data_IF_472448396339
#
_entry.id   IF_472448396339
#
_cell.length_a   1.000
_cell.length_b   1.000
_cell.length_c   1.000
_cell.angle_alpha   90.00
_cell.angle_beta   90.00
_cell.angle_gamma   90.00
#
_symmetry.space_group_name_H-M   'P 1'
#
loop_
_entity.id
_entity.type
_entity.pdbx_description
1 polymer ?
#
# COMPACT_ATOMS: atom_id res chain seq x y z
N UNK A 1 37.31 -0.52 -25.99
CA UNK A 1 37.19 -1.56 -24.73
C UNK A 1 37.30 0.02 -23.74
N UNK A 2 35.95 0.26 -23.90
CA UNK A 2 35.72 1.09 -22.36
C UNK A 2 34.68 0.62 -21.41
N UNK A 3 35.80 0.12 -20.67
CA UNK A 3 34.66 -0.63 -19.42
C UNK A 3 33.62 0.99 -18.66
N UNK A 4 32.67 0.92 -18.57
CA UNK A 4 31.63 1.46 -18.15
C UNK A 4 31.98 1.12 -16.52
N UNK A 5 32.23 1.74 -15.66
CA UNK A 5 32.40 1.56 -14.45
C UNK A 5 31.08 2.10 -13.62
N UNK A 6 29.70 1.10 -13.84
CA UNK A 6 28.54 1.37 -13.03
C UNK A 6 29.16 2.15 -11.49
N UNK A 7 28.49 3.70 -11.36
CA UNK A 7 28.64 4.05 -10.32
C UNK A 7 27.95 3.34 -9.17
N UNK A 8 28.68 3.23 -7.74
CA UNK A 8 28.20 2.48 -6.71
C UNK A 8 26.88 3.26 -6.32
N UNK A 9 25.84 2.44 -6.53
CA UNK A 9 24.52 2.84 -5.57
C UNK A 9 24.67 3.90 -4.33
N UNK A 10 23.71 4.85 -4.62
CA UNK A 10 24.10 5.55 -3.22
C UNK A 10 23.67 4.95 -2.16
N UNK A 11 24.86 4.50 -0.95
CA UNK A 11 24.21 4.01 0.39
C UNK A 11 23.01 4.56 0.88
N UNK A 12 22.26 3.86 1.85
CA UNK A 12 20.86 3.98 2.08
C UNK A 12 21.01 5.40 3.17
N UNK A 13 22.01 5.71 3.81
CA UNK A 13 22.38 6.69 5.00
C UNK A 13 22.87 8.29 3.90
N UNK A 14 23.22 7.77 2.87
CA UNK A 14 23.48 9.31 1.82
C UNK A 14 22.09 9.13 1.18
N UNK A 15 21.12 8.38 0.95
CA UNK A 15 19.79 8.88 0.28
C UNK A 15 18.61 9.72 0.97
N UNK A 16 18.75 8.96 2.59
CA UNK A 16 18.71 9.68 3.30
C UNK A 16 18.48 11.02 3.98
N UNK A 17 19.88 10.69 3.97
CA UNK A 17 20.23 12.58 4.66
C UNK A 17 20.28 13.88 3.26
N UNK A 18 20.65 13.15 2.00
CA UNK A 18 19.89 14.31 1.20
C UNK A 18 18.53 14.37 0.31
N UNK A 19 17.76 13.31 1.02
CA UNK A 19 16.05 13.36 0.06
C UNK A 19 15.53 13.05 1.26
N UNK A 20 15.59 12.86 2.63
CA UNK A 20 14.71 12.75 3.44
C UNK A 20 13.71 14.29 4.30
N UNK A 21 14.51 15.54 3.65
CA UNK A 21 13.75 16.47 4.31
C UNK A 21 12.97 16.92 3.04
N UNK A 22 13.90 16.70 1.54
CA UNK A 22 12.16 17.45 0.65
C UNK A 22 11.52 15.97 0.16
N UNK A 23 11.34 14.82 0.78
CA UNK A 23 10.51 13.76 0.64
C UNK A 23 9.36 14.19 1.99
N UNK A 24 9.54 14.89 3.44
CA UNK A 24 8.71 15.05 4.10
C UNK A 24 8.12 16.76 3.85
N UNK A 25 8.91 17.23 3.25
CA UNK A 25 8.15 18.47 2.95
C UNK A 25 6.88 18.22 2.01
N UNK A 26 7.20 17.40 0.59
CA UNK A 26 6.44 17.37 -0.78
C UNK A 26 5.40 16.42 0.10
N UNK A 27 5.26 15.56 0.98
CA UNK A 27 4.47 14.33 1.80
C UNK A 27 3.51 15.51 2.85
N UNK A 28 3.93 16.49 3.26
CA UNK A 28 3.43 17.63 4.64
C UNK A 28 2.71 18.29 3.55
N UNK A 29 2.58 19.01 2.30
CA UNK A 29 2.12 19.91 1.33
C UNK A 29 1.16 18.99 1.43
N UNK A 30 1.02 17.62 1.11
CA UNK A 30 -0.53 16.71 0.19
C UNK A 30 -0.85 16.40 1.26
N UNK A 31 -0.56 15.97 2.45
CA UNK A 31 -1.24 15.34 3.77
C UNK A 31 -1.87 16.65 5.04
N UNK A 32 -1.07 17.63 4.91
CA UNK A 32 -1.94 18.98 6.13
C UNK A 32 -0.98 18.60 7.12
N UNK A 33 -0.64 17.47 7.63
CA UNK A 33 -0.25 17.12 9.09
C UNK A 33 1.26 16.56 8.73
N UNK A 34 2.31 17.25 9.78
CA UNK A 34 3.05 17.12 9.85
C UNK A 34 3.49 15.46 10.42
N UNK A 35 2.87 15.16 11.30
CA UNK A 35 3.40 13.97 12.02
C UNK A 35 3.02 13.16 10.98
N UNK A 36 1.30 12.79 10.02
CA UNK A 36 1.47 11.59 9.25
C UNK A 36 2.74 11.97 8.10
N UNK A 37 3.09 12.92 7.88
CA UNK A 37 4.53 13.21 6.61
C UNK A 37 5.37 12.39 7.06
N UNK A 38 5.85 12.95 8.68
CA UNK A 38 6.93 11.93 9.10
C UNK A 38 7.53 10.70 8.75
N UNK A 39 6.23 10.06 9.70
CA UNK A 39 5.70 8.74 9.55
C UNK A 39 5.83 8.22 8.24
N UNK A 40 5.14 8.57 6.96
CA UNK A 40 5.41 8.42 5.47
C UNK A 40 6.84 8.46 4.80
N UNK A 41 7.12 9.51 5.44
CA UNK A 41 8.74 9.55 4.95
C UNK A 41 9.32 8.14 5.37
N UNK A 42 9.51 8.03 6.84
CA UNK A 42 10.35 6.70 7.48
C UNK A 42 9.88 5.36 6.82
N UNK A 43 8.81 5.41 6.46
CA UNK A 43 8.04 4.09 5.96
C UNK A 43 8.50 4.12 4.55
N UNK A 44 8.90 5.34 4.21
CA UNK A 44 9.28 5.16 2.25
C UNK A 44 10.68 4.56 2.22
N UNK A 45 11.42 5.06 3.30
CA UNK A 45 12.70 4.98 3.83
C UNK A 45 12.77 3.45 3.95
N UNK A 46 12.15 2.57 5.04
CA UNK A 46 12.10 1.12 5.63
C UNK A 46 12.18 0.39 4.15
N UNK A 47 11.02 1.13 3.46
CA UNK A 47 10.56 0.39 2.42
C UNK A 47 11.51 0.14 0.92
N UNK A 48 12.51 1.21 0.72
CA UNK A 48 14.12 1.38 -0.32
C UNK A 48 14.85 0.16 0.72
N UNK A 49 14.92 0.49 2.21
CA UNK A 49 16.04 -0.43 3.10
C UNK A 49 15.68 -2.32 2.51
N UNK A 50 14.17 -2.19 3.14
CA UNK A 50 14.17 -3.90 2.40
C UNK A 50 13.91 -3.95 0.91
N UNK A 51 13.77 -3.02 0.24
CA UNK A 51 14.33 -3.75 -1.22
C UNK A 51 15.95 -4.04 -1.37
N UNK A 52 16.76 -2.92 -0.92
CA UNK A 52 18.22 -3.00 -1.31
C UNK A 52 18.67 -4.40 -0.29
N UNK A 53 17.76 -4.63 0.73
CA UNK A 53 18.33 -6.05 1.46
C UNK A 53 17.90 -7.19 0.37
N UNK A 54 16.57 -7.07 -0.27
CA UNK A 54 16.18 -8.45 -0.60
C UNK A 54 17.03 -8.40 -2.34
N UNK A 55 18.27 -7.04 -2.60
CA UNK A 55 18.92 -7.83 -3.81
C UNK A 55 17.87 -6.79 -5.27
N UNK A 56 16.65 -6.19 -4.63
CA UNK A 56 15.60 -6.02 -5.87
C UNK A 56 15.81 -4.17 -6.00
N UNK A 57 16.41 -3.74 -5.58
CA UNK A 57 16.82 -2.17 -5.36
C UNK A 57 17.57 -2.08 -7.02
N UNK A 58 16.77 -1.15 -7.82
CA UNK A 58 17.10 -1.05 -9.46
C UNK A 58 18.84 0.07 -9.22
N UNK A 59 19.48 -0.10 -9.96
CA UNK A 59 20.55 1.26 -9.85
C UNK A 59 20.03 2.34 -10.13
N UNK A 60 19.93 3.17 -9.00
CA UNK A 60 18.88 4.45 -9.18
C UNK A 60 19.72 5.67 -9.76
N UNK A 61 19.72 5.33 -11.32
CA UNK A 61 20.12 7.10 -11.93
C UNK A 61 19.14 8.21 -11.50
N UNK A 62 17.94 7.81 -11.00
CA UNK A 62 17.09 8.80 -10.08
C UNK A 62 16.50 8.65 -9.12
N UNK A 63 17.52 8.76 -7.95
CA UNK A 63 16.96 8.26 -6.65
C UNK A 63 15.65 9.30 -6.18
N UNK A 64 15.21 10.59 -6.19
CA UNK A 64 14.23 11.63 -6.47
C UNK A 64 12.94 10.80 -7.09
N UNK A 65 12.96 10.64 -8.21
CA UNK A 65 11.68 9.48 -8.97
C UNK A 65 11.37 8.21 -8.38
N UNK A 66 12.62 7.32 -7.93
CA UNK A 66 12.19 6.22 -7.45
C UNK A 66 11.84 6.58 -5.64
N UNK A 67 12.06 7.39 -4.87
CA UNK A 67 11.60 7.88 -3.93
C UNK A 67 10.00 8.96 -3.83
N UNK A 68 10.06 9.35 -4.64
CA UNK A 68 8.14 9.76 -5.17
C UNK A 68 7.70 8.64 -5.41
N UNK A 69 8.20 7.47 -6.00
CA UNK A 69 7.32 6.81 -7.12
C UNK A 69 6.28 5.66 -5.43
N UNK A 70 7.69 5.28 -4.67
CA UNK A 70 7.20 5.06 -3.64
C UNK A 70 6.30 5.74 -2.62
N UNK A 71 6.59 7.19 -1.94
CA UNK A 71 6.04 7.39 -1.59
C UNK A 71 4.57 8.07 -1.83
N UNK A 72 4.06 7.86 -2.84
CA UNK A 72 2.96 8.08 -3.96
C UNK A 72 2.26 6.89 -3.53
N UNK A 73 2.75 6.13 -3.54
CA UNK A 73 2.25 4.70 -3.44
C UNK A 73 1.52 5.13 -1.47
N UNK A 74 2.79 4.71 -0.73
CA UNK A 74 2.35 5.04 1.02
C UNK A 74 0.96 6.17 1.25
N UNK A 75 1.27 7.23 0.31
CA UNK A 75 0.36 8.29 0.39
C UNK A 75 -1.37 7.88 -0.02
N UNK A 76 -1.44 7.00 -1.09
CA UNK A 76 -2.31 6.73 -1.81
C UNK A 76 -2.91 5.76 -0.50
N UNK A 77 -2.01 5.06 0.01
CA UNK A 77 -2.76 3.72 0.98
C UNK A 77 -3.37 4.42 2.27
N UNK A 78 -2.49 5.45 3.19
CA UNK A 78 -2.76 6.54 3.97
C UNK A 78 -4.36 6.93 3.92
N UNK A 79 -4.52 7.79 2.65
CA UNK A 79 -5.66 8.33 2.17
C UNK A 79 -6.98 6.66 2.08
N UNK A 80 -6.90 5.48 1.76
CA UNK A 80 -7.59 4.41 1.61
C UNK A 80 -7.84 4.22 3.08
N UNK A 81 -6.37 4.48 3.48
CA UNK A 81 -7.10 3.74 5.96
C UNK A 81 -7.90 4.72 5.90
N UNK A 82 -7.41 5.82 6.27
CA UNK A 82 -8.45 7.21 6.55
C UNK A 82 -9.64 6.79 5.72
N UNK A 83 -10.15 6.92 4.72
CA UNK A 83 -11.26 6.42 4.02
C UNK A 83 -12.07 5.40 4.88
N UNK A 84 -11.61 4.20 4.67
CA UNK A 84 -11.93 3.19 5.11
C UNK A 84 -12.63 3.41 6.71
N UNK A 85 -11.64 3.75 7.76
CA UNK A 85 -11.81 4.13 8.91
C UNK A 85 -13.21 5.35 9.36
N UNK A 86 -12.97 6.31 7.96
CA UNK A 86 -14.10 7.30 8.33
C UNK A 86 -15.61 6.08 7.94
N UNK A 87 -15.27 5.41 6.73
CA UNK A 87 -16.77 4.47 6.67
C UNK A 87 -17.30 3.71 7.57
N UNK A 88 -16.03 2.72 8.19
CA UNK A 88 -16.49 2.45 9.35
C UNK A 88 -17.52 2.94 10.33
N UNK A 89 -16.61 3.76 11.35
CA UNK A 89 -17.34 4.68 11.79
C UNK A 89 -18.89 5.01 11.27
N UNK A 90 -18.39 5.57 10.27
CA UNK A 90 -20.20 6.17 9.37
C UNK A 90 -21.42 4.91 10.15
N UNK A 91 -20.83 3.76 9.28
CA UNK A 91 -21.57 3.01 9.44
C UNK A 91 -21.92 2.62 10.85
N UNK A 92 -21.08 2.40 11.77
CA UNK A 92 -21.70 2.18 13.64
C UNK A 92 -22.57 3.42 14.43
N UNK A 93 -22.58 4.09 13.39
CA UNK A 93 -23.46 5.50 14.04
C UNK A 93 -24.66 5.06 13.37
N UNK A 94 -25.08 4.41 12.27
CA UNK A 94 -26.45 4.24 11.83
C UNK A 94 -27.11 2.32 12.46
N UNK A 95 -26.08 1.73 13.73
CA UNK A 95 -26.62 1.02 14.10
C UNK A 95 -27.45 1.16 15.03
N UNK A 96 -28.69 0.13 15.65
CA UNK A 96 -29.51 0.53 16.69
C UNK A 96 -28.23 0.15 17.87
N UNK A 97 -28.58 0.58 18.71
CA UNK A 97 -27.98 0.86 20.17
C UNK A 97 -27.92 -0.54 20.83
N UNK A 98 -28.42 -1.13 20.81
CA UNK A 98 -28.94 -2.53 21.28
C UNK A 98 -27.71 -3.72 20.24
N UNK A 99 -27.13 -3.55 19.03
CA UNK A 99 -26.67 -4.14 18.48
C UNK A 99 -24.94 -3.16 18.36
N UNK A 100 -24.64 -2.41 18.53
CA UNK A 100 -23.69 -1.23 18.63
C UNK A 100 -22.37 -2.29 19.28
N UNK A 101 -21.37 -2.44 18.49
CA UNK A 101 -20.14 -3.47 19.35
C UNK A 101 -19.51 -2.88 20.12
N UNK A 102 -18.93 -3.43 21.20
CA UNK A 102 -18.30 -3.22 22.36
C UNK A 102 -17.29 -2.49 22.27
N UNK A 103 -16.54 -1.55 22.75
CA UNK A 103 -15.03 -0.91 22.27
C UNK A 103 -14.09 -1.88 22.05
N UNK A 104 -14.01 -3.37 22.67
CA UNK A 104 -13.16 -4.37 22.83
C UNK A 104 -13.25 -4.54 21.04
N UNK A 105 -14.54 -4.88 21.03
CA UNK A 105 -15.24 -5.51 19.55
C UNK A 105 -14.95 -4.38 18.28
N UNK A 106 -15.08 -2.98 18.52
CA UNK A 106 -14.38 -2.21 17.79
C UNK A 106 -12.86 -2.32 17.51
N UNK A 107 -12.06 -2.41 18.41
CA UNK A 107 -10.80 -2.16 18.14
C UNK A 107 -10.24 -3.26 17.50
N UNK A 108 -10.74 -4.95 17.92
CA UNK A 108 -10.50 -6.20 17.09
C UNK A 108 -10.96 -6.11 15.60
N UNK A 109 -11.77 -5.47 15.63
CA UNK A 109 -12.25 -5.56 13.66
C UNK A 109 -11.88 -4.90 13.14
N UNK A 110 -11.15 -3.08 13.79
CA UNK A 110 -10.56 -2.51 13.62
C UNK A 110 -9.09 -2.97 13.09
N UNK A 111 -8.42 -3.49 14.01
CA UNK A 111 -7.37 -4.03 14.19
C UNK A 111 -7.32 -5.59 12.74
N UNK A 112 -8.29 -5.99 12.30
CA UNK A 112 -8.46 -6.85 11.44
C UNK A 112 -8.37 -6.12 10.16
N UNK A 113 -8.87 -5.47 10.46
CA UNK A 113 -9.46 -4.37 8.78
C UNK A 113 -7.95 -3.88 8.87
N UNK A 114 -6.87 -3.42 9.48
CA UNK A 114 -6.02 -2.99 9.15
C UNK A 114 -4.54 -4.49 8.88
N UNK A 115 -4.65 -5.06 9.34
CA UNK A 115 -4.10 -6.17 8.80
C UNK A 115 -4.44 -6.77 7.54
N UNK A 116 -5.84 -6.99 7.10
CA UNK A 116 -5.80 -7.17 6.05
C UNK A 116 -5.27 -6.25 4.90
N UNK A 117 -5.72 -4.66 5.35
CA UNK A 117 -4.86 -3.50 4.40
C UNK A 117 -3.71 -4.06 3.87
N UNK A 118 -2.78 -3.96 5.41
CA UNK A 118 -1.37 -3.94 5.23
C UNK A 118 -1.02 -6.04 4.46
N UNK A 119 -1.93 -7.01 4.26
CA UNK A 119 -1.44 -8.18 3.50
C UNK A 119 -2.04 -7.99 2.11
N UNK A 120 -2.55 -6.75 1.72
CA UNK A 120 -3.21 -6.10 0.52
C UNK A 120 -2.37 -5.22 0.00
N UNK A 121 -1.31 -4.88 1.00
CA UNK A 121 -0.06 -3.74 0.09
C UNK A 121 0.55 -4.16 -0.68
N UNK A 122 0.88 -3.52 -1.37
CA UNK A 122 1.90 -4.03 -2.85
C UNK A 122 1.00 -4.31 -4.32
N UNK A 123 -0.36 -5.10 -3.47
CA UNK A 123 -1.24 -5.53 -5.07
C UNK A 123 -1.58 -4.43 -5.58
N UNK A 124 -1.55 -4.03 -7.50
CA UNK A 124 -2.24 -2.96 -8.43
C UNK A 124 -3.69 -3.23 -7.81
N UNK A 125 -4.29 -1.63 -8.10
CA UNK A 125 -5.93 -1.42 -7.04
C UNK A 125 -6.62 -2.30 -7.91
N UNK A 126 -6.42 -3.12 -9.59
CA UNK A 126 -7.08 -3.59 -9.84
C UNK A 126 -7.05 -5.05 -9.27
N UNK A 127 -6.11 -5.77 -8.88
CA UNK A 127 -6.15 -6.96 -8.32
C UNK A 127 -6.92 -7.28 -7.09
N UNK A 128 -6.53 -5.50 -6.45
CA UNK A 128 -7.34 -5.57 -4.94
C UNK A 128 -8.44 -5.68 -5.20
N UNK A 129 -8.90 -5.03 -5.69
CA UNK A 129 -10.28 -4.93 -5.92
C UNK A 129 -11.01 -6.01 -6.53
N UNK A 130 -10.60 -6.70 -7.30
CA UNK A 130 -11.08 -8.49 -7.99
C UNK A 130 -10.50 -9.43 -6.71
N UNK A 131 -10.08 -9.37 -5.63
CA UNK A 131 -9.66 -10.11 -4.50
C UNK A 131 -10.94 -10.35 -4.33
N UNK A 132 -10.80 -8.54 -3.61
CA UNK A 132 -11.68 -8.31 -2.16
C UNK A 132 -13.36 -8.29 -2.75
N UNK A 133 -13.53 -8.35 -3.78
CA UNK A 133 -15.16 -8.46 -4.07
C UNK A 133 -15.22 -10.25 -4.68
N UNK A 134 -14.31 -10.74 -4.91
CA UNK A 134 -14.42 -12.28 -5.05
C UNK A 134 -14.72 -13.07 -3.37
N UNK A 135 -13.77 -12.18 -2.50
CA UNK A 135 -13.74 -13.43 -1.36
C UNK A 135 -14.46 -12.69 -0.34
N UNK A 136 -14.98 -10.94 -0.37
CA UNK A 136 -16.09 -10.33 0.46
C UNK A 136 -17.45 -10.14 -0.13
N UNK A 137 -17.48 -10.28 -1.12
CA UNK A 137 -18.95 -9.73 -1.98
C UNK A 137 -19.63 -11.28 -2.28
N UNK A 138 -18.31 -12.44 -2.65
CA UNK A 138 -19.47 -13.73 -3.22
C UNK A 138 -19.34 -13.45 -4.96
N UNK A 139 -18.44 -12.61 -5.19
CA UNK A 139 -19.03 -12.31 -6.67
C UNK A 139 -18.22 -12.92 -7.78
N UNK A 140 -18.71 -13.90 -8.63
CA UNK A 140 -18.48 -14.52 -9.88
C UNK A 140 -17.19 -13.68 -10.75
N UNK A 141 -16.10 -14.16 -11.13
CA UNK A 141 -15.36 -13.91 -12.07
C UNK A 141 -15.90 -13.04 -13.72
N UNK A 142 -17.21 -13.71 -13.91
CA UNK A 142 -17.61 -12.87 -15.01
C UNK A 142 -18.32 -11.29 -14.66
N UNK A 143 -18.81 -11.16 -13.19
CA UNK A 143 -19.29 -10.14 -12.50
C UNK A 143 -17.82 -8.70 -12.16
N UNK A 144 -17.02 -9.62 -11.73
CA UNK A 144 -15.79 -9.09 -11.13
C UNK A 144 -15.32 -8.42 -13.07
N UNK A 145 -15.42 -8.91 -13.92
CA UNK A 145 -14.60 -8.65 -15.16
C UNK A 145 -15.46 -7.76 -15.94
N UNK A 146 -16.74 -7.84 -15.74
CA UNK A 146 -17.54 -6.30 -16.50
C UNK A 146 -17.51 -5.04 -15.12
N UNK A 147 -17.59 -5.86 -13.96
CA UNK A 147 -17.26 -4.25 -13.34
C UNK A 147 -15.93 -3.75 -13.40
N UNK A 148 -14.58 -4.56 -13.90
CA UNK A 148 -13.19 -4.13 -13.98
C UNK A 148 -13.53 -3.59 -15.23
N UNK A 149 -13.81 -3.80 -16.39
CA UNK A 149 -14.05 -3.76 -17.99
C UNK A 149 -12.90 -4.17 -18.27
N UNK A 150 -13.03 -5.69 -18.54
CA UNK A 150 -11.76 -6.75 -18.54
C UNK A 150 -11.94 -8.15 -19.02
N UNK A 151 -11.12 -8.62 -19.29
CA UNK A 151 -11.22 -10.15 -19.54
C UNK A 151 -11.65 -10.49 -18.54
N UNK A 152 -12.62 -12.32 -18.15
CA UNK A 152 -12.85 -12.82 -16.95
C UNK A 152 -11.21 -13.67 -17.19
N UNK A 153 -10.44 -13.74 -18.45
CA UNK A 153 -9.27 -14.05 -18.03
C UNK A 153 -8.11 -13.42 -17.16
N UNK A 154 -8.20 -12.16 -17.49
CA UNK A 154 -7.90 -10.87 -17.12
C UNK A 154 -7.98 -11.14 -15.65
N UNK A 155 -9.50 -11.39 -15.01
CA UNK A 155 -9.63 -11.61 -13.88
C UNK A 155 -9.03 -12.78 -12.56
N UNK A 156 -9.23 -14.12 -13.98
CA UNK A 156 -8.26 -15.07 -13.20
C UNK A 156 -6.29 -15.09 -12.74
N UNK A 157 -6.10 -14.37 -13.88
CA UNK A 157 -4.81 -13.74 -13.63
C UNK A 157 -4.73 -12.94 -12.46
N UNK A 158 -5.89 -11.84 -12.24
CA UNK A 158 -5.49 -11.07 -10.94
C UNK A 158 -5.64 -11.95 -9.80
N UNK A 159 -6.74 -12.63 -9.52
CA UNK A 159 -6.37 -13.72 -8.49
C UNK A 159 -5.17 -14.71 -8.22
N UNK A 160 -5.15 -15.02 -9.18
CA UNK A 160 -3.81 -15.73 -9.21
C UNK A 160 -2.89 -14.83 -8.57
N UNK A 161 -2.28 -13.67 -8.70
CA UNK A 161 -1.28 -12.66 -8.22
C UNK A 161 -1.99 -12.46 -6.90
N UNK A 162 -3.15 -12.04 -6.75
CA UNK A 162 -3.26 -11.64 -5.43
C UNK A 162 -2.89 -13.27 -4.16
N UNK A 163 -3.39 -14.14 -4.90
CA UNK A 163 -3.21 -15.31 -3.59
C UNK A 163 -1.57 -15.63 -3.61
N UNK A 164 -0.35 -15.84 -4.92
CA UNK A 164 0.79 -15.70 -4.80
C UNK A 164 1.19 -14.18 -3.55
N UNK A 165 0.53 -13.29 -3.93
CA UNK A 165 1.21 -12.61 -2.94
C UNK A 165 0.97 -12.58 -1.72
N UNK A 166 -0.47 -12.98 -1.45
CA UNK A 166 -0.44 -13.21 -0.02
C UNK A 166 0.20 -14.19 0.93
N UNK A 167 0.06 -15.54 0.11
CA UNK A 167 1.12 -16.62 0.36
C UNK A 167 3.00 -16.21 0.28
N UNK A 168 3.49 -15.20 0.24
CA UNK A 168 4.64 -14.79 0.16
C UNK A 168 4.56 -13.45 1.17
N UNK A 169 3.52 -13.28 1.95
CA UNK A 169 3.50 -12.15 3.28
C UNK A 169 3.81 -13.02 4.47
N UNK A 170 3.04 -13.86 4.47
CA UNK A 170 3.19 -14.78 5.50
C UNK A 170 4.61 -16.22 5.65
N UNK A 171 5.43 -15.33 4.96
CA UNK A 171 7.00 -16.37 4.72
C UNK A 171 8.05 -15.13 5.83
#
# INVERSE_FOLDING_TARGET
MTDSVAAPSPCLSTLYRDHSRWLESWLRQRLGDRWAAADLTQDTFMRVLAAERGNRLPSLREPRAYLLTVGKRLLVNHYQRRSLERAYLEALQHLPEALAPSAEQRWLVFEALQALDELLDGLPLAVRRAFLWAQLEGLDYASIAERLQVSSRTVKRYMAQAYEHCLLVDL
#
